data_IF_685894720244
#
_entry.id   IF_685894720244
#
_cell.length_a   1.000
_cell.length_b   1.000
_cell.length_c   1.000
_cell.angle_alpha   90.00
_cell.angle_beta   90.00
_cell.angle_gamma   90.00
#
_symmetry.space_group_name_H-M   'P 1'
#
loop_
_entity.id
_entity.type
_entity.pdbx_description
1 polymer ?
#
# COMPACT_ATOMS: atom_id res chain seq x y z
N UNK A 1 -14.79 22.94 -5.81
CA UNK A 1 -14.33 22.18 -4.83
C UNK A 1 -12.60 23.35 -5.15
N UNK A 2 -12.23 23.35 -3.85
CA UNK A 2 -10.84 23.71 -3.40
C UNK A 2 -9.48 23.58 -4.36
N UNK A 3 -9.30 23.41 -5.68
CA UNK A 3 -8.31 23.43 -6.26
C UNK A 3 -7.28 23.11 -5.76
N UNK A 4 -6.93 22.22 -4.99
CA UNK A 4 -6.03 22.08 -3.86
C UNK A 4 -5.72 20.40 -4.98
N UNK A 5 -3.91 20.39 -5.59
CA UNK A 5 -3.78 19.13 -6.21
C UNK A 5 -3.77 18.21 -5.47
N UNK A 6 -3.91 16.76 -5.55
CA UNK A 6 -3.33 15.77 -4.63
C UNK A 6 -2.44 14.93 -5.20
N UNK A 7 -1.56 14.58 -4.52
CA UNK A 7 -0.52 13.46 -4.67
C UNK A 7 -0.64 12.37 -3.82
N UNK A 8 -0.67 11.23 -4.17
CA UNK A 8 -0.85 9.87 -3.57
C UNK A 8 0.13 9.22 -3.84
N UNK A 9 1.00 9.07 -2.34
CA UNK A 9 1.83 8.01 -2.10
C UNK A 9 0.80 6.53 -1.81
N UNK A 10 0.94 5.78 -2.28
CA UNK A 10 0.63 4.23 -2.31
C UNK A 10 1.95 3.17 -1.48
N UNK A 11 1.70 2.67 -0.73
CA UNK A 11 2.57 1.50 -0.15
C UNK A 11 1.77 0.14 0.19
N UNK A 12 2.99 -0.71 -0.23
CA UNK A 12 3.08 -1.94 0.32
C UNK A 12 3.80 -1.17 2.06
N UNK A 13 2.84 -2.95 3.03
CA UNK A 13 3.62 -2.35 4.04
C UNK A 13 4.40 -3.62 4.46
N UNK A 14 4.47 -4.91 4.39
CA UNK A 14 5.50 -5.70 4.60
C UNK A 14 6.80 -5.84 3.67
N UNK A 15 7.47 -6.00 4.73
CA UNK A 15 8.92 -5.70 3.86
C UNK A 15 9.29 -4.09 3.02
N UNK A 16 8.27 -3.18 2.90
CA UNK A 16 8.48 -1.70 2.65
C UNK A 16 8.36 -0.93 3.21
N UNK A 17 7.52 -1.04 4.49
CA UNK A 17 7.58 0.28 5.66
C UNK A 17 8.06 -0.63 6.66
N UNK A 18 7.72 -1.96 6.80
CA UNK A 18 8.23 -2.89 8.13
C UNK A 18 9.17 -3.69 7.41
N UNK A 19 10.15 -4.80 8.48
CA UNK A 19 11.36 -5.51 8.46
C UNK A 19 10.89 -6.67 7.91
N UNK A 20 9.69 -7.30 8.49
CA UNK A 20 9.49 -8.48 7.91
C UNK A 20 7.77 -8.26 7.70
N UNK A 21 7.26 -9.69 6.93
CA UNK A 21 5.79 -10.04 6.96
C UNK A 21 5.28 -9.71 8.49
N UNK A 22 4.44 -8.74 8.29
CA UNK A 22 3.65 -8.48 9.96
C UNK A 22 3.36 -9.93 11.26
N UNK A 23 2.86 -10.69 9.83
CA UNK A 23 2.72 -11.76 11.14
C UNK A 23 3.64 -12.56 11.72
N UNK A 24 4.84 -12.50 11.68
CA UNK A 24 6.11 -12.58 12.14
C UNK A 24 6.07 -12.21 13.40
N UNK A 25 6.12 -11.05 13.47
CA UNK A 25 6.49 -10.16 14.75
C UNK A 25 5.90 -10.40 15.87
N UNK A 26 4.54 -11.07 16.35
CA UNK A 26 3.77 -11.73 17.47
C UNK A 26 2.59 -12.72 17.18
N UNK A 27 1.86 -12.65 15.83
CA UNK A 27 0.98 -13.17 15.77
C UNK A 27 1.73 -14.67 15.73
N UNK A 28 2.44 -15.32 14.70
CA UNK A 28 2.86 -16.26 14.67
C UNK A 28 4.06 -17.01 16.00
N UNK A 29 4.85 -16.51 17.05
CA UNK A 29 5.28 -16.64 17.94
C UNK A 29 4.02 -16.56 18.99
N UNK A 30 2.33 -16.39 18.87
CA UNK A 30 1.38 -16.57 19.97
C UNK A 30 1.20 -18.13 19.85
N UNK A 31 1.36 -18.09 18.77
CA UNK A 31 1.10 -20.03 18.45
C UNK A 31 2.16 -20.69 18.49
N UNK A 32 3.20 -20.24 18.81
CA UNK A 32 4.46 -21.05 19.52
C UNK A 32 5.05 -22.58 18.33
N UNK A 33 4.93 -21.48 16.76
CA UNK A 33 5.64 -21.83 15.63
C UNK A 33 6.62 -20.88 15.20
N UNK A 34 7.19 -21.60 14.36
CA UNK A 34 9.10 -20.83 14.05
C UNK A 34 7.69 -20.16 12.57
N UNK A 35 8.31 -18.94 12.44
CA UNK A 35 7.47 -18.01 10.99
C UNK A 35 7.38 -19.21 9.51
N UNK A 36 8.87 -19.88 9.69
CA UNK A 36 9.51 -20.60 8.45
C UNK A 36 8.08 -21.55 8.23
N UNK A 37 8.03 -22.47 9.43
CA UNK A 37 7.00 -23.67 9.28
C UNK A 37 5.41 -23.24 9.28
N UNK A 38 5.32 -21.72 9.88
CA UNK A 38 4.09 -21.52 9.25
C UNK A 38 3.66 -21.21 7.91
N UNK A 39 4.42 -20.59 7.72
CA UNK A 39 4.54 -20.39 5.94
C UNK A 39 4.79 -21.30 4.77
N UNK A 40 5.62 -22.52 5.58
CA UNK A 40 5.31 -23.41 4.77
C UNK A 40 4.22 -24.15 4.61
N UNK A 41 3.74 -24.57 5.53
CA UNK A 41 2.34 -25.32 5.91
C UNK A 41 1.16 -24.84 4.90
N UNK A 42 1.25 -23.17 5.31
CA UNK A 42 0.54 -22.06 5.06
C UNK A 42 0.43 -22.58 3.50
N UNK A 43 1.36 -22.15 2.40
CA UNK A 43 1.78 -22.20 1.12
C UNK A 43 1.52 -24.08 0.76
N UNK A 44 2.23 -24.96 1.32
CA UNK A 44 1.73 -26.37 1.05
C UNK A 44 0.12 -26.79 0.68
N UNK A 45 -0.26 -26.48 1.99
CA UNK A 45 -2.09 -26.17 2.00
C UNK A 45 -2.95 -25.16 0.44
N UNK A 46 -1.94 -24.56 0.38
CA UNK A 46 -2.51 -23.79 -0.66
C UNK A 46 -2.52 -24.42 -2.18
N UNK A 47 -1.22 -24.64 -2.42
CA UNK A 47 -0.59 -25.66 -3.24
C UNK A 47 -1.79 -26.79 -3.75
N UNK A 48 -1.80 -27.96 -2.64
CA UNK A 48 -2.28 -29.10 -2.65
C UNK A 48 -3.76 -28.43 -2.81
N UNK A 49 -4.96 -27.63 -2.26
CA UNK A 49 -5.68 -27.66 -2.26
C UNK A 49 -6.22 -27.07 -3.51
N UNK A 50 -5.25 -26.41 -4.38
CA UNK A 50 -5.30 -24.83 -5.67
C UNK A 50 -5.98 -23.63 -5.30
N UNK A 51 -5.44 -23.33 -4.02
CA UNK A 51 -6.34 -22.19 -3.36
C UNK A 51 -5.46 -21.08 -3.29
N UNK A 52 -5.71 -19.78 -3.88
CA UNK A 52 -5.21 -18.91 -3.63
C UNK A 52 -4.86 -18.54 -2.49
N UNK A 53 -3.38 -18.23 -2.35
CA UNK A 53 -2.12 -18.01 -1.50
C UNK A 53 -2.56 -17.43 -0.15
N UNK A 54 -3.53 -16.34 -0.15
CA UNK A 54 -3.42 -15.27 0.77
C UNK A 54 -5.05 -16.16 1.99
N UNK A 55 -5.75 -16.27 1.05
CA UNK A 55 -7.18 -17.54 1.82
C UNK A 55 -6.18 -18.31 2.09
N UNK A 56 -5.10 -18.83 1.70
CA UNK A 56 -4.88 -19.94 2.11
C UNK A 56 -4.12 -19.40 3.70
N UNK A 57 -3.23 -19.10 3.33
CA UNK A 57 -2.68 -18.34 4.81
C UNK A 57 -4.02 -17.86 5.73
N UNK A 58 -4.95 -17.16 5.85
CA UNK A 58 -5.93 -16.37 6.29
C UNK A 58 -6.70 -18.04 6.84
N UNK A 59 -6.96 -19.03 6.19
CA UNK A 59 -7.46 -20.15 6.93
C UNK A 59 -6.59 -21.27 7.46
N UNK A 60 -5.02 -21.08 7.20
CA UNK A 60 -3.93 -21.69 8.50
C UNK A 60 -4.28 -20.90 10.04
N UNK A 61 -4.14 -19.54 9.18
CA UNK A 61 -4.44 -18.84 10.77
C UNK A 61 -5.65 -18.99 11.45
N UNK A 62 -7.19 -18.85 11.45
CA UNK A 62 -8.00 -20.01 11.64
C UNK A 62 -7.46 -21.15 12.47
N UNK A 63 -7.35 -22.05 11.69
CA UNK A 63 -7.09 -23.08 11.90
C UNK A 63 -6.10 -23.52 13.15
N UNK A 64 -4.67 -22.88 12.61
CA UNK A 64 -3.78 -23.04 14.23
C UNK A 64 -4.52 -22.61 15.14
N UNK A 65 -5.30 -21.11 15.40
CA UNK A 65 -5.58 -20.63 16.26
C UNK A 65 -6.98 -21.82 17.37
N UNK A 66 -7.72 -22.75 16.74
CA UNK A 66 -8.32 -23.24 16.80
C UNK A 66 -7.25 -24.50 17.82
N UNK A 67 -6.69 -25.01 17.15
CA UNK A 67 -5.47 -26.08 17.18
C UNK A 67 -4.91 -25.93 18.22
N UNK A 68 -4.40 -24.80 18.86
CA UNK A 68 -3.48 -24.39 20.16
C UNK A 68 -4.55 -23.85 20.77
N UNK A 69 -5.59 -23.25 20.44
CA UNK A 69 -6.42 -22.58 21.48
C UNK A 69 -6.08 -21.25 21.82
N UNK A 70 -5.36 -20.40 20.31
CA UNK A 70 -4.82 -18.89 20.66
C UNK A 70 -6.59 -18.18 20.26
N UNK A 71 -6.52 -16.65 20.98
CA UNK A 71 -7.58 -16.28 20.66
C UNK A 71 -7.22 -15.80 19.13
N UNK A 72 -7.93 -15.84 18.03
CA UNK A 72 -8.31 -14.96 17.10
C UNK A 72 -9.72 -13.67 16.96
N UNK A 73 -8.80 -12.88 17.70
CA UNK A 73 -9.80 -11.67 17.99
C UNK A 73 -9.88 -10.32 17.03
N UNK A 74 -10.40 -9.30 16.37
CA UNK A 74 -9.83 -8.00 16.05
C UNK A 74 -9.43 -7.11 16.63
N UNK A 75 -8.95 -7.83 18.26
CA UNK A 75 -8.38 -6.93 19.35
C UNK A 75 -6.82 -7.49 19.28
N UNK A 76 -6.99 -9.09 19.26
CA UNK A 76 -5.79 -9.82 19.74
C UNK A 76 -4.88 -9.39 18.28
N UNK A 77 -5.36 -9.38 17.25
CA UNK A 77 -4.88 -8.97 16.17
C UNK A 77 -4.20 -7.45 15.73
N UNK A 78 -5.09 -6.70 16.52
CA UNK A 78 -4.32 -5.43 16.44
C UNK A 78 -3.08 -5.12 17.56
N UNK A 79 -3.42 -5.68 18.75
CA UNK A 79 -2.23 -5.89 19.71
C UNK A 79 -0.91 -5.99 18.81
N UNK A 80 -0.82 -7.31 17.98
CA UNK A 80 0.18 -7.35 17.46
C UNK A 80 0.90 -6.67 16.11
N UNK A 81 0.17 -5.58 16.25
CA UNK A 81 0.44 -4.52 15.37
C UNK A 81 1.35 -3.33 15.95
N UNK A 82 1.04 -3.58 17.37
CA UNK A 82 2.36 -2.62 18.01
C UNK A 82 3.95 -2.98 18.44
N UNK A 83 3.98 -4.42 17.94
CA UNK A 83 5.24 -4.84 17.85
C UNK A 83 5.90 -5.14 16.49
N UNK A 84 5.40 -4.30 15.69
CA UNK A 84 5.88 -4.00 14.08
C UNK A 84 7.13 -3.09 14.64
N UNK A 85 8.43 -3.74 14.03
CA UNK A 85 9.18 -2.92 13.52
C UNK A 85 9.69 -2.56 12.25
N UNK A 86 9.45 -0.86 12.26
CA UNK A 86 9.76 -0.17 11.21
C UNK A 86 11.44 -0.19 10.19
N UNK A 87 11.32 0.54 8.96
CA UNK A 87 12.23 0.97 8.68
C UNK A 87 13.10 2.20 9.31
N UNK A 88 14.47 2.17 8.70
CA UNK A 88 14.90 3.53 9.49
C UNK A 88 14.10 4.64 9.35
N UNK A 89 13.56 5.39 9.83
CA UNK A 89 13.02 7.07 9.39
C UNK A 89 11.39 6.67 9.62
N UNK A 90 10.62 5.72 9.16
CA UNK A 90 9.20 5.35 9.10
C UNK A 90 8.59 6.84 9.74
N UNK A 91 9.08 6.26 10.85
CA UNK A 91 8.11 7.14 12.24
C UNK A 91 8.13 8.81 11.99
N UNK A 92 9.08 9.15 11.18
CA UNK A 92 8.90 10.68 10.89
C UNK A 92 8.86 10.88 9.28
N UNK A 93 8.52 10.09 8.74
CA UNK A 93 8.51 10.27 6.73
C UNK A 93 7.10 10.70 6.73
N UNK A 94 6.33 10.01 7.13
CA UNK A 94 4.58 10.92 6.64
C UNK A 94 4.51 12.22 6.65
N UNK A 95 4.95 12.76 8.44
CA UNK A 95 5.25 14.33 8.84
C UNK A 95 5.84 15.26 7.82
N UNK A 96 7.21 14.56 7.87
CA UNK A 96 8.08 15.23 6.72
C UNK A 96 7.49 15.45 5.00
N UNK A 97 6.99 14.33 4.46
CA UNK A 97 6.51 14.21 3.15
C UNK A 97 5.40 15.71 3.11
N UNK A 98 4.52 15.41 4.43
CA UNK A 98 3.23 16.25 3.88
C UNK A 98 3.37 17.28 4.70
N UNK A 99 4.45 18.08 5.36
CA UNK A 99 5.31 19.54 5.28
C UNK A 99 6.09 19.72 4.26
N UNK A 100 6.39 19.06 2.86
CA UNK A 100 6.94 19.15 1.85
C UNK A 100 6.24 19.74 0.69
N UNK A 101 4.94 18.77 1.04
CA UNK A 101 3.83 18.83 0.00
C UNK A 101 3.36 20.30 -0.32
N UNK A 102 3.17 20.84 1.49
CA UNK A 102 2.22 21.77 1.96
C UNK A 102 3.10 22.68 1.72
N UNK A 103 4.65 22.68 1.82
CA UNK A 103 5.06 23.87 1.22
C UNK A 103 4.92 24.38 -0.18
N UNK A 104 4.92 23.22 -1.23
CA UNK A 104 4.51 23.41 -2.47
C UNK A 104 3.61 23.84 -3.27
N UNK A 105 2.46 23.93 -2.40
CA UNK A 105 1.19 24.47 -2.60
C UNK A 105 0.41 22.90 -2.97
N UNK A 106 0.69 21.76 -2.84
CA UNK A 106 0.24 20.10 -2.81
C UNK A 106 -0.51 19.43 -1.61
N UNK A 107 -1.74 18.99 -1.42
CA UNK A 107 -2.05 18.30 -0.72
C UNK A 107 -1.43 16.65 -0.48
N UNK A 108 -0.43 15.76 0.25
CA UNK A 108 -0.29 14.69 -0.04
C UNK A 108 -1.34 13.29 0.68
N UNK A 109 -1.22 12.85 0.01
CA UNK A 109 -2.44 11.64 1.09
C UNK A 109 -1.33 10.31 0.95
N UNK A 110 -1.76 9.30 1.74
CA UNK A 110 -0.97 8.02 2.23
C UNK A 110 -2.07 7.00 2.53
N UNK A 111 -2.03 6.11 1.00
CA UNK A 111 -2.42 4.42 1.26
C UNK A 111 -1.78 3.62 1.63
N UNK A 112 -2.31 2.45 1.87
CA UNK A 112 -1.71 1.23 1.81
C UNK A 112 -2.14 0.32 1.10
N UNK A 113 -1.60 -0.75 0.05
CA UNK A 113 -2.66 -1.31 -0.34
C UNK A 113 -1.40 -2.69 -0.27
N UNK A 114 -2.39 -3.59 0.78
CA UNK A 114 -1.28 -5.41 1.42
C UNK A 114 -1.81 -6.07 1.23
N UNK A 115 -0.88 -7.45 0.91
CA UNK A 115 -1.57 -8.78 1.16
C UNK A 115 -1.71 -8.91 2.31
N UNK A 116 -1.07 -8.38 3.46
CA UNK A 116 -0.94 -8.74 4.81
C UNK A 116 -2.85 -8.17 5.33
N UNK A 117 -2.67 -8.03 6.92
CA UNK A 117 -4.32 -8.10 7.80
C UNK A 117 -4.03 -6.42 8.17
N UNK A 118 -5.23 -6.12 7.51
CA UNK A 118 -5.59 -4.43 8.27
C UNK A 118 -5.76 -4.90 9.36
N UNK A 119 -6.47 -5.65 10.43
CA UNK A 119 -5.93 -5.75 11.50
C UNK A 119 -5.03 -5.24 12.48
N UNK A 120 -3.90 -6.15 12.30
CA UNK A 120 -2.35 -5.75 12.66
C UNK A 120 -2.23 -4.33 11.75
N UNK A 121 -2.52 -4.05 10.85
CA UNK A 121 -1.93 -2.67 10.28
C UNK A 121 -2.53 -1.64 11.07
N UNK A 122 -4.16 -1.76 11.83
CA UNK A 122 -4.90 -0.52 12.11
C UNK A 122 -3.94 -0.24 13.29
N UNK A 123 -3.58 -1.81 14.14
CA UNK A 123 -2.60 -1.36 15.68
C UNK A 123 -1.40 -0.95 15.63
N UNK A 124 -0.81 -0.50 14.47
CA UNK A 124 0.46 -0.38 13.83
C UNK A 124 0.77 1.04 14.71
N UNK A 125 2.11 1.72 14.90
CA UNK A 125 1.96 3.24 14.99
C UNK A 125 2.20 4.20 14.27
N UNK A 126 1.63 3.74 12.52
CA UNK A 126 1.86 4.71 12.17
C UNK A 126 0.10 4.58 11.28
N UNK A 127 -0.69 3.99 11.36
CA UNK A 127 -2.01 3.65 11.42
C UNK A 127 -2.88 5.32 10.66
N UNK A 128 -2.69 6.01 12.06
CA UNK A 128 -3.35 7.20 11.45
C UNK A 128 -2.77 8.13 10.58
N UNK A 129 -1.57 7.81 10.16
CA UNK A 129 -1.11 8.55 8.77
C UNK A 129 -1.96 8.26 7.91
N UNK A 130 -2.65 6.93 7.31
CA UNK A 130 -3.07 6.55 6.07
C UNK A 130 -4.42 7.13 6.08
N UNK A 131 -4.72 7.79 4.67
CA UNK A 131 -6.33 8.18 4.57
C UNK A 131 -6.91 7.03 4.25
N UNK A 132 -6.43 5.86 3.75
CA UNK A 132 -7.38 4.51 3.22
C UNK A 132 -6.30 3.17 3.56
N UNK A 133 -6.44 2.16 4.41
CA UNK A 133 -5.94 1.23 4.23
C UNK A 133 -6.84 -0.05 3.30
N UNK A 134 -6.04 -0.40 2.48
CA UNK A 134 -6.49 -1.78 1.73
C UNK A 134 -5.80 -2.71 2.11
N UNK A 135 -6.08 -3.93 2.72
CA UNK A 135 -5.58 -4.75 3.06
C UNK A 135 -6.40 -6.37 3.25
N UNK A 136 -5.92 -7.47 3.32
CA UNK A 136 -6.51 -8.60 3.60
C UNK A 136 -7.49 -8.37 4.89
N UNK A 137 -8.37 -8.44 5.28
CA UNK A 137 -9.68 -8.61 6.24
C UNK A 137 -10.19 -9.64 7.04
N UNK A 138 -10.63 -9.96 7.78
CA UNK A 138 -11.26 -10.91 8.02
C UNK A 138 -13.00 -10.44 8.69
N UNK A 139 -13.78 -11.00 8.29
CA UNK A 139 -15.36 -11.06 8.80
C UNK A 139 -15.48 -11.67 10.17
N UNK A 140 -15.86 -10.69 11.09
CA UNK A 140 -15.99 -11.47 12.32
C UNK A 140 -17.84 -11.90 13.25
N UNK A 141 -18.09 -13.04 13.42
CA UNK A 141 -19.35 -12.99 14.21
C UNK A 141 -19.43 -12.32 15.40
N UNK A 142 -20.50 -12.82 15.88
CA UNK A 142 -21.29 -11.81 16.72
C UNK A 142 -20.24 -12.43 18.40
N UNK A 143 -19.86 -13.14 18.38
CA UNK A 143 -18.79 -13.77 19.47
C UNK A 143 -17.31 -13.14 18.84
N UNK A 144 -17.07 -12.42 18.01
CA UNK A 144 -15.75 -11.88 17.50
C UNK A 144 -14.69 -12.97 17.16
N UNK A 145 -15.56 -13.89 16.85
CA UNK A 145 -14.30 -14.97 15.68
C UNK A 145 -14.31 -14.22 14.43
N UNK A 146 -13.56 -15.07 13.19
CA UNK A 146 -13.42 -14.71 12.34
C UNK A 146 -14.09 -15.73 12.04
N UNK A 147 -14.96 -15.47 11.14
CA UNK A 147 -15.73 -16.94 10.01
C UNK A 147 -15.22 -16.39 8.61
N UNK A 148 -14.86 -15.69 7.56
CA UNK A 148 -14.71 -15.14 6.97
C UNK A 148 -13.78 -14.66 6.56
N UNK A 149 -13.29 -14.60 5.11
CA UNK A 149 -12.41 -13.32 4.66
C UNK A 149 -13.27 -11.74 4.00
N UNK A 150 -13.49 -11.01 4.90
CA UNK A 150 -13.87 -9.88 4.34
C UNK A 150 -13.53 -9.17 2.86
N UNK A 151 -11.76 -9.22 2.75
CA UNK A 151 -11.27 -9.16 1.85
C UNK A 151 -10.36 -9.93 1.38
N UNK A 152 -9.85 -10.20 0.09
CA UNK A 152 -8.32 -10.92 0.33
C UNK A 152 -7.87 -9.97 -1.10
N UNK A 153 -6.63 -9.32 -0.85
CA UNK A 153 -5.52 -8.82 -1.09
C UNK A 153 -4.91 -9.26 -1.74
N UNK A 154 -4.99 -10.69 -3.11
CA UNK A 154 -3.33 -10.81 -3.44
C UNK A 154 -2.91 -10.06 -4.87
N UNK A 155 -1.84 -10.20 -5.51
CA UNK A 155 -0.64 -9.78 -6.07
C UNK A 155 -1.99 -9.08 -7.00
N UNK A 156 -2.92 -9.25 -8.31
CA UNK A 156 -3.37 -8.33 -9.19
C UNK A 156 -4.47 -7.89 -8.68
N UNK A 157 -4.97 -8.16 -7.30
CA UNK A 157 -5.85 -7.77 -6.78
C UNK A 157 -5.55 -5.72 -6.52
N UNK A 158 -4.41 -6.00 -6.09
CA UNK A 158 -3.90 -4.46 -5.50
C UNK A 158 -4.13 -3.67 -6.65
N UNK A 159 -4.32 -4.01 -7.64
CA UNK A 159 -4.63 -2.98 -8.75
C UNK A 159 -5.77 -2.18 -8.86
N UNK A 160 -6.49 -2.96 -8.51
CA UNK A 160 -8.17 -2.56 -8.21
C UNK A 160 -8.11 -1.21 -7.29
N UNK A 161 -7.36 -1.34 -5.98
CA UNK A 161 -7.39 0.04 -4.97
C UNK A 161 -6.67 0.99 -5.64
N UNK A 162 -5.82 0.91 -6.44
CA UNK A 162 -5.54 2.03 -7.33
C UNK A 162 -6.09 2.99 -8.27
N UNK A 163 -6.99 1.91 -8.95
CA UNK A 163 -8.57 2.78 -9.72
C UNK A 163 -9.19 3.37 -9.03
N UNK A 164 -9.66 2.89 -7.68
CA UNK A 164 -10.37 3.25 -6.32
C UNK A 164 -10.09 4.82 -5.77
N UNK A 165 -7.98 4.51 -5.52
CA UNK A 165 -8.02 5.72 -5.15
C UNK A 165 -7.91 6.65 -6.59
N UNK A 166 -7.73 6.44 -7.81
CA UNK A 166 -7.55 7.34 -8.99
C UNK A 166 -9.08 8.20 -9.30
N UNK A 167 -10.21 7.41 -9.07
CA UNK A 167 -11.53 8.04 -8.84
C UNK A 167 -12.02 8.33 -7.82
N UNK A 168 -11.86 8.85 -6.42
CA UNK A 168 -11.93 8.70 -5.04
C UNK A 168 -12.82 7.76 -4.88
N UNK A 169 -13.12 6.39 -5.24
CA UNK A 169 -13.88 5.46 -4.98
C UNK A 169 -13.63 4.74 -4.04
N UNK A 170 -13.20 4.56 -2.52
CA UNK A 170 -12.53 4.54 -1.71
C UNK A 170 -13.47 3.02 -0.96
N UNK A 171 -14.55 3.20 -0.53
CA UNK A 171 -15.65 2.09 -0.53
C UNK A 171 -15.62 0.96 -1.36
N UNK A 172 -14.78 -0.36 -0.61
CA UNK A 172 -14.58 -1.52 -1.20
C UNK A 172 -15.86 -1.99 -1.39
N UNK A 173 -17.31 -1.40 -1.42
CA UNK A 173 -18.08 -2.10 -2.24
C UNK A 173 -19.16 -1.34 -2.57
N UNK A 174 -18.71 0.08 -3.58
CA UNK A 174 -18.93 0.46 -4.07
C UNK A 174 -18.46 0.06 -5.90
N UNK A 175 -18.80 -0.90 -6.26
CA UNK A 175 -18.56 -1.06 -7.85
C UNK A 175 -18.99 -0.52 -8.62
N UNK A 176 -20.38 -0.26 -8.27
CA UNK A 176 -20.74 0.57 -9.86
C UNK A 176 -20.44 2.17 -9.72
N UNK A 177 -19.94 2.77 -8.79
CA UNK A 177 -19.60 3.80 -9.19
C UNK A 177 -17.94 4.06 -9.70
N UNK A 178 -16.98 2.63 -9.31
CA UNK A 178 -15.93 2.24 -9.46
C UNK A 178 -15.77 1.92 -11.30
N UNK A 179 -16.99 1.36 -11.54
CA UNK A 179 -16.94 0.87 -13.10
C UNK A 179 -17.38 2.05 -13.86
N UNK A 180 -18.34 3.11 -13.02
CA UNK A 180 -18.88 4.08 -14.23
C UNK A 180 -17.76 4.75 -15.12
N UNK A 181 -18.23 4.99 -16.31
CA UNK A 181 -17.42 6.09 -17.20
C UNK A 181 -16.87 7.96 -16.07
N UNK A 182 -15.61 7.75 -16.29
CA UNK A 182 -15.63 9.06 -15.47
C UNK A 182 -14.16 9.92 -16.52
N UNK A 183 -14.22 10.81 -17.15
CA UNK A 183 -13.88 11.33 -17.87
C UNK A 183 -12.47 12.15 -16.72
N UNK A 184 -10.98 11.86 -17.64
CA UNK A 184 -9.97 11.71 -17.03
C UNK A 184 -9.58 13.27 -16.44
N UNK A 185 -9.97 14.42 -16.66
CA UNK A 185 -10.09 15.56 -15.67
C UNK A 185 -11.32 15.77 -14.57
N UNK A 186 -11.83 15.06 -14.39
CA UNK A 186 -12.46 14.50 -13.44
C UNK A 186 -12.13 13.46 -11.92
N UNK A 187 -11.43 12.85 -12.41
CA UNK A 187 -10.66 11.85 -11.68
C UNK A 187 -9.67 12.76 -10.37
N UNK A 188 -10.05 12.25 -9.32
CA UNK A 188 -9.94 13.07 -7.97
C UNK A 188 -8.10 13.08 -7.72
N UNK A 189 -7.62 11.83 -8.00
CA UNK A 189 -5.98 11.57 -8.32
C UNK A 189 -5.61 10.75 -9.36
N UNK A 190 -5.12 11.96 -10.53
CA UNK A 190 -4.63 11.54 -11.76
C UNK A 190 -3.33 10.64 -11.58
N UNK A 191 -2.94 9.35 -12.42
CA UNK A 191 -2.17 8.74 -11.98
C UNK A 191 -0.64 8.78 -12.31
N UNK A 192 -0.75 10.30 -13.03
CA UNK A 192 0.62 11.39 -12.70
C UNK A 192 0.72 11.84 -11.65
N UNK A 193 -0.15 11.80 -10.25
CA UNK A 193 -0.01 12.54 -9.59
C UNK A 193 0.48 11.14 -8.84
N UNK A 194 0.36 9.78 -8.81
CA UNK A 194 0.89 8.52 -7.75
C UNK A 194 2.53 8.27 -7.45
N UNK A 195 2.83 7.78 -6.91
CA UNK A 195 4.02 7.31 -6.65
C UNK A 195 3.27 5.79 -5.18
N UNK A 196 3.84 4.71 -6.17
CA UNK A 196 3.64 3.42 -5.44
C UNK A 196 5.47 3.00 -5.00
N UNK A 197 5.31 2.67 -3.78
CA UNK A 197 6.58 1.94 -3.18
C UNK A 197 6.15 0.40 -2.48
N UNK A 198 6.96 -0.01 -3.02
CA UNK A 198 6.65 -2.16 -2.57
C UNK A 198 8.39 -2.25 -2.81
N UNK A 199 8.30 -4.03 -1.84
CA UNK A 199 9.89 -4.46 -2.08
C UNK A 199 9.49 -5.67 -3.10
N UNK A 200 8.61 -5.71 -3.97
CA UNK A 200 9.27 -7.62 -5.05
C UNK A 200 8.04 -7.60 -5.54
N UNK A 201 8.15 -8.91 -5.79
CA UNK A 201 7.11 -9.62 -6.85
C UNK A 201 5.90 -9.37 -7.14
N UNK A 202 5.09 -9.12 -5.86
CA UNK A 202 3.74 -8.60 -5.22
C UNK A 202 2.79 -7.38 -6.19
N UNK A 203 4.09 -6.49 -6.36
CA UNK A 203 3.48 -5.15 -6.39
C UNK A 203 3.77 -4.66 -7.43
N UNK A 204 4.72 -5.90 -8.79
CA UNK A 204 5.02 -5.69 -10.16
C UNK A 204 3.90 -5.35 -10.74
N UNK A 205 2.58 -5.79 -10.44
CA UNK A 205 1.21 -5.57 -11.36
C UNK A 205 0.66 -4.14 -11.12
N UNK A 206 1.22 -3.20 -10.04
CA UNK A 206 0.64 -2.07 -9.61
C UNK A 206 2.10 -1.22 -10.06
N UNK A 207 3.42 -1.92 -9.85
CA UNK A 207 4.30 -0.43 -10.74
C UNK A 207 4.33 -0.80 -12.34
N UNK A 208 3.82 -1.70 -12.61
CA UNK A 208 4.24 -1.42 -14.56
C UNK A 208 2.59 -1.07 -14.74
N UNK A 209 1.64 -0.63 -14.02
CA UNK A 209 0.26 0.15 -14.35
C UNK A 209 0.46 1.51 -13.87
N UNK A 210 1.59 2.12 -12.76
CA UNK A 210 1.99 3.27 -12.36
C UNK A 210 2.74 3.97 -13.48
N UNK A 211 3.87 3.16 -14.41
CA UNK A 211 4.31 3.81 -15.06
C UNK A 211 4.08 3.81 -16.74
N UNK A 212 2.52 2.70 -16.91
CA UNK A 212 1.93 3.17 -17.91
C UNK A 212 1.07 3.96 -18.05
N UNK A 213 1.15 4.47 -17.08
CA UNK A 213 -0.06 6.07 -16.62
C UNK A 213 0.70 6.91 -16.56
N UNK A 214 1.91 7.24 -16.52
CA UNK A 214 2.96 8.24 -16.30
C UNK A 214 2.70 8.65 -14.94
N UNK A 215 2.42 8.02 -13.59
CA UNK A 215 2.67 7.48 -12.24
C UNK A 215 4.34 7.11 -11.94
N UNK A 216 4.62 7.03 -10.86
CA UNK A 216 6.09 6.70 -10.85
C UNK A 216 5.73 5.36 -9.73
N UNK A 217 6.68 4.28 -10.05
CA UNK A 217 6.85 3.55 -9.34
C UNK A 217 8.36 3.18 -8.73
N UNK A 218 8.96 2.90 -7.56
CA UNK A 218 9.97 2.76 -6.29
C UNK A 218 9.93 1.92 -5.87
N UNK A 219 10.73 0.56 -5.91
CA UNK A 219 10.89 -0.47 -5.14
C UNK A 219 12.14 0.08 -4.15
N UNK A 220 11.82 -0.77 -2.88
CA UNK A 220 12.66 -0.75 -1.99
C UNK A 220 13.13 -1.94 -1.62
N UNK A 221 14.50 -2.01 -1.28
CA UNK A 221 14.86 -3.49 -0.48
C UNK A 221 15.71 -3.52 0.24
N UNK A 222 15.88 -4.60 0.92
CA UNK A 222 16.79 -4.96 2.29
C UNK A 222 18.52 -5.59 1.20
N UNK A 223 19.36 -5.70 1.60
CA UNK A 223 20.16 -6.63 1.19
C UNK A 223 20.23 -8.08 0.96
N UNK A 224 19.26 -9.09 1.59
CA UNK A 224 19.02 -10.03 0.94
C UNK A 224 17.89 -9.99 -0.68
N UNK A 225 17.17 -9.08 -0.53
CA UNK A 225 16.18 -8.89 -1.38
C UNK A 225 16.85 -8.18 -2.55
N UNK A 226 17.63 -7.51 -2.31
CA UNK A 226 18.35 -5.95 -3.33
C UNK A 226 18.51 -7.33 -5.06
N UNK A 227 19.29 -8.59 -5.07
CA UNK A 227 19.82 -8.89 -6.25
C UNK A 227 18.18 -8.65 -7.66
N UNK A 228 16.71 -9.23 -6.40
CA UNK A 228 15.48 -9.53 -7.45
C UNK A 228 15.27 -8.29 -7.41
N UNK A 229 15.41 -6.93 -6.88
CA UNK A 229 14.71 -5.38 -7.01
C UNK A 229 15.47 -5.03 -8.31
N UNK A 230 16.67 -4.87 -8.25
CA UNK A 230 17.91 -4.84 -9.04
C UNK A 230 17.38 -5.35 -10.81
N UNK A 231 16.85 -6.79 -10.82
CA UNK A 231 16.19 -7.24 -11.69
C UNK A 231 14.81 -6.55 -12.31
N UNK A 232 14.46 -5.89 -11.68
CA UNK A 232 13.12 -5.01 -11.68
C UNK A 232 13.19 -3.68 -12.78
N UNK A 233 14.17 -3.54 -12.14
CA UNK A 233 14.77 -1.83 -12.84
C UNK A 233 15.60 -2.26 -14.27
N UNK A 234 16.21 -3.46 -14.09
CA UNK A 234 16.35 -3.97 -15.52
C UNK A 234 15.52 -3.77 -16.67
N UNK A 235 14.52 -4.62 -15.81
CA UNK A 235 13.28 -4.76 -16.55
C UNK A 235 12.23 -3.91 -17.25
N UNK A 236 12.88 -2.66 -16.35
CA UNK A 236 11.88 -1.50 -16.62
C UNK A 236 10.32 -1.75 -15.84
N UNK A 237 10.51 -2.35 -15.13
CA UNK A 237 9.30 -2.63 -14.05
C UNK A 237 9.13 -1.17 -13.31
N UNK A 238 10.18 -1.06 -12.42
CA UNK A 238 10.01 0.26 -11.35
C UNK A 238 10.91 2.19 -12.40
N UNK A 239 10.84 2.57 -11.79
CA UNK A 239 11.44 4.01 -12.27
C UNK A 239 12.86 4.04 -11.15
N UNK A 240 12.35 3.42 -9.97
CA UNK A 240 13.54 3.79 -9.27
C UNK A 240 13.76 2.65 -8.52
N UNK A 241 15.03 2.11 -7.57
CA UNK A 241 15.90 1.45 -6.54
C UNK A 241 16.21 2.22 -5.53
N UNK A 242 16.00 1.88 -3.71
CA UNK A 242 16.50 2.16 -2.94
C UNK A 242 16.88 1.47 -2.09
N UNK A 243 17.71 1.21 -0.83
CA UNK A 243 17.72 0.76 0.32
C UNK A 243 16.29 1.07 1.12
N UNK A 244 15.85 0.35 1.59
CA UNK A 244 14.39 0.77 2.51
C UNK A 244 14.61 1.53 3.77
N UNK A 245 15.40 2.92 3.68
CA UNK A 245 15.43 3.93 4.11
C UNK A 245 15.21 5.35 4.41
N UNK A 246 13.60 5.29 5.55
CA UNK A 246 13.37 6.60 4.72
C UNK A 246 13.46 7.85 6.29
N UNK A 247 14.98 7.79 6.33
CA UNK A 247 15.48 8.48 7.45
C UNK A 247 15.61 10.14 6.38
N UNK A 248 15.72 11.12 7.29
CA UNK A 248 15.95 12.19 6.93
C UNK A 248 17.16 12.56 5.61
N UNK A 249 17.17 13.14 4.58
CA UNK A 249 18.26 13.44 3.64
C UNK A 249 18.31 11.59 3.04
N UNK A 250 17.89 10.82 3.51
CA UNK A 250 18.32 9.56 2.79
C UNK A 250 17.69 9.63 0.88
N UNK A 251 18.45 8.73 0.11
CA UNK A 251 18.11 8.90 -1.34
C UNK A 251 16.65 8.49 -1.68
N UNK A 252 16.26 7.95 -1.15
CA UNK A 252 14.48 7.59 -1.18
C UNK A 252 13.93 8.76 -1.04
N UNK A 253 13.88 9.70 0.37
CA UNK A 253 13.34 10.79 0.56
C UNK A 253 13.45 12.09 -0.51
N UNK A 254 15.02 11.96 -0.60
CA UNK A 254 15.18 13.12 -2.09
C UNK A 254 14.80 13.17 -2.81
N UNK A 255 14.51 11.54 -3.63
CA UNK A 255 13.86 11.16 -5.03
C UNK A 255 12.43 11.39 -4.40
N UNK A 256 11.68 11.20 -3.75
CA UNK A 256 10.01 11.28 -3.33
C UNK A 256 9.91 12.66 -3.62
N UNK A 257 10.50 13.52 -2.84
CA UNK A 257 10.52 15.04 -3.25
C UNK A 257 10.47 15.76 -4.00
N UNK A 258 11.73 15.30 -5.37
CA UNK A 258 11.66 16.05 -6.33
C UNK A 258 10.40 15.74 -7.25
N UNK A 259 10.09 14.06 -7.20
CA UNK A 259 8.72 13.57 -7.61
C UNK A 259 7.89 14.65 -7.66
N UNK A 260 7.42 14.92 -6.04
CA UNK A 260 6.44 15.62 -5.62
C UNK A 260 6.97 17.10 -6.27
N UNK A 261 7.62 17.31 -6.19
CA UNK A 261 8.37 18.98 -7.17
C UNK A 261 7.57 18.84 -8.46
N UNK A 262 8.34 18.20 -9.23
CA UNK A 262 7.60 17.67 -10.54
C UNK A 262 5.82 17.97 -10.43
N UNK A 263 5.38 17.09 -9.66
CA UNK A 263 4.11 17.32 -9.59
C UNK A 263 3.24 18.34 -9.88
N UNK A 264 3.72 19.41 -8.74
CA UNK A 264 3.41 20.51 -8.52
C UNK A 264 3.57 21.34 -9.26
N UNK A 265 4.48 21.74 -10.10
CA UNK A 265 5.05 22.25 -11.24
C UNK A 265 4.25 21.99 -12.21
N UNK A 266 4.00 20.84 -12.71
CA UNK A 266 3.26 20.28 -14.00
C UNK A 266 1.84 20.78 -13.43
N UNK A 267 1.46 20.33 -12.40
CA UNK A 267 -0.07 21.20 -11.61
C UNK A 267 -0.61 22.91 -12.50
N UNK A 268 0.88 23.16 -11.82
CA UNK A 268 0.51 24.66 -12.19
C UNK A 268 0.58 25.05 -13.64
N UNK A 269 1.71 24.52 -14.60
CA UNK A 269 1.47 24.76 -15.86
C UNK A 269 0.00 24.51 -16.53
N UNK A 270 -0.45 23.40 -15.88
CA UNK A 270 -1.64 22.84 -16.35
C UNK A 270 -3.38 23.87 -16.17
N UNK A 271 -2.62 24.43 -14.78
CA UNK A 271 -3.91 25.67 -14.50
C UNK A 271 -3.79 26.75 -15.49
N UNK A 272 -2.38 26.98 -15.62
CA UNK A 272 -2.13 28.29 -16.29
C UNK A 272 -2.60 28.05 -17.65
N UNK A 273 -2.32 26.98 -18.34
CA UNK A 273 -3.03 26.77 -19.62
C UNK A 273 -4.60 26.54 -19.91
N UNK A 274 -4.97 26.38 -19.09
CA UNK A 274 -6.78 26.12 -18.91
C UNK A 274 -7.32 27.96 -18.16
N UNK A 275 -6.69 28.20 -17.52
CA UNK A 275 -6.78 29.75 -17.26
C UNK A 275 -6.45 30.82 -18.84
N UNK A 276 -5.81 30.49 -19.51
CA UNK A 276 -5.59 30.62 -20.47
C UNK A 276 -6.67 31.07 -22.26
N UNK A 277 -6.60 29.49 -22.16
CA UNK A 277 -7.78 28.66 -22.75
C UNK A 277 -9.40 29.47 -21.85
N UNK A 278 -9.69 29.61 -21.26
CA UNK A 278 -10.96 29.70 -20.52
C UNK A 278 -10.96 31.57 -21.38
N UNK A 279 -9.82 32.08 -20.97
CA UNK A 279 -9.86 33.49 -21.58
C UNK A 279 -9.89 34.01 -22.90
N UNK A 280 -9.52 33.30 -23.50
CA UNK A 280 -9.73 33.28 -24.99
C UNK A 280 -11.45 32.82 -25.46
N UNK A 281 -11.58 31.86 -24.62
CA UNK A 281 -12.85 30.86 -25.01
C UNK A 281 -14.20 32.17 -24.80
N UNK A 282 -13.82 32.94 -23.90
CA UNK A 282 -14.78 33.70 -23.17
C UNK A 282 -16.20 33.36 -22.26
N UNK A 283 -15.30 32.19 -21.58
CA UNK A 283 -16.32 31.74 -20.85
C UNK A 283 -15.60 31.72 -19.41
#
# INVERSE_FOLDING_TARGET
MDGTTIVALLYDFDRTLCTQDMQNYAFIPSLGMDPEDFWREANDFGRREHMDGILAYMYTMIRKCREKRVPLTRESLRRCGESIVFFPGVDGWFDRIDRFGTLLGVQVEHYVISSGLREIIDGSAIAGHFKEIYASEFYYDGAGWPVWPKLAVNFTAKTQFVYRINKGVLDVSDDRTLNASMPDDSKRVPFTNMIYLGDGLSDVPCMKMMRAYGGQAIAVYQDANRPGVEQLLRQGRVDYIYPADYSEGAGLELTVKEIIRRMAVNHRLSEEKHAQLRAVQGT
#
